data_IF_590206176000
#
_entry.id   IF_590206176000
#
_cell.length_a   1.000
_cell.length_b   1.000
_cell.length_c   1.000
_cell.angle_alpha   90.00
_cell.angle_beta   90.00
_cell.angle_gamma   90.00
#
_symmetry.space_group_name_H-M   'P 1'
#
loop_
_entity.id
_entity.type
_entity.pdbx_description
1 polymer ?
#
# COMPACT_ATOMS: atom_id res chain seq x y z
N UNK A 1 -6.51 -9.75 -10.68
CA UNK A 1 -5.73 -10.00 -12.24
C UNK A 1 -4.31 -9.64 -12.00
N UNK A 2 -4.39 -7.90 -11.29
CA UNK A 2 -2.70 -7.11 -11.62
C UNK A 2 -1.54 -8.04 -9.92
N UNK A 3 -2.06 -8.61 -9.61
CA UNK A 3 -0.96 -9.04 -8.72
C UNK A 3 -0.80 -10.36 -8.23
N UNK A 4 -1.99 -11.31 -8.54
CA UNK A 4 -1.65 -13.25 -8.98
C UNK A 4 -0.50 -13.54 -9.14
N UNK A 5 0.23 -14.33 -8.60
CA UNK A 5 1.45 -15.06 -8.41
C UNK A 5 1.44 -16.21 -8.54
N UNK A 6 2.22 -16.66 -9.22
CA UNK A 6 2.14 -18.45 -10.36
C UNK A 6 3.93 -18.73 -9.99
N UNK A 7 3.83 -19.85 -9.62
CA UNK A 7 5.18 -20.71 -9.00
C UNK A 7 6.13 -20.82 -10.07
N UNK A 8 5.43 -21.66 -10.83
CA UNK A 8 6.26 -21.90 -12.32
C UNK A 8 7.00 -20.72 -12.85
N UNK A 9 6.23 -19.74 -12.99
CA UNK A 9 7.13 -18.67 -13.82
C UNK A 9 8.41 -18.18 -13.05
N UNK A 10 8.30 -18.11 -11.49
CA UNK A 10 9.48 -18.34 -10.32
C UNK A 10 10.38 -19.06 -11.24
N UNK A 11 10.04 -20.30 -11.04
CA UNK A 11 10.84 -21.26 -11.51
C UNK A 11 11.54 -21.37 -12.87
N UNK A 12 10.84 -20.71 -13.51
CA UNK A 12 11.41 -20.39 -14.76
C UNK A 12 12.51 -19.58 -14.89
N UNK A 13 12.43 -18.83 -13.55
CA UNK A 13 13.45 -17.64 -13.74
C UNK A 13 12.60 -16.28 -14.51
N UNK A 14 11.38 -16.43 -14.17
CA UNK A 14 10.55 -14.69 -14.72
C UNK A 14 9.88 -14.24 -13.66
N UNK A 15 9.65 -13.26 -13.77
CA UNK A 15 9.25 -12.68 -12.86
C UNK A 15 7.09 -13.14 -12.76
N UNK A 16 6.59 -13.27 -11.86
CA UNK A 16 5.32 -13.19 -11.36
C UNK A 16 4.65 -12.08 -10.64
N UNK A 17 3.49 -12.29 -10.84
CA UNK A 17 2.67 -10.63 -10.16
C UNK A 17 3.02 -9.54 -10.48
N UNK A 18 3.22 -8.46 -9.95
CA UNK A 18 3.22 -7.10 -9.56
C UNK A 18 2.53 -6.90 -11.21
N UNK A 19 1.71 -7.07 -12.05
CA UNK A 19 1.35 -6.68 -13.66
C UNK A 19 0.66 -5.29 -13.58
N UNK A 20 -0.29 -4.97 -12.26
CA UNK A 20 -0.75 -3.37 -11.85
C UNK A 20 0.84 -2.59 -12.13
N UNK A 21 1.99 -2.86 -11.66
CA UNK A 21 3.19 -2.28 -11.35
C UNK A 21 4.17 -2.01 -13.08
N UNK A 22 3.62 -2.87 -13.52
CA UNK A 22 4.56 -3.08 -14.87
C UNK A 22 3.40 -2.05 -15.88
N UNK A 23 2.41 -2.72 -15.99
CA UNK A 23 1.21 -1.45 -16.50
C UNK A 23 1.51 -0.23 -16.49
N UNK A 24 1.89 0.05 -14.86
CA UNK A 24 2.22 1.67 -14.91
C UNK A 24 3.87 1.92 -15.16
N UNK A 25 4.68 0.91 -15.55
CA UNK A 25 5.63 1.15 -16.42
C UNK A 25 5.52 1.35 -17.27
N UNK A 26 4.76 0.50 -18.13
CA UNK A 26 4.25 0.51 -19.76
C UNK A 26 3.58 2.02 -20.18
N UNK A 27 2.56 2.64 -18.99
CA UNK A 27 2.05 3.81 -19.18
C UNK A 27 3.38 5.04 -19.19
N UNK A 28 4.23 4.68 -18.38
CA UNK A 28 5.33 5.59 -18.06
C UNK A 28 6.15 5.52 -19.66
N UNK A 29 6.37 4.08 -19.77
CA UNK A 29 7.33 4.77 -20.90
C UNK A 29 6.41 5.31 -22.90
N UNK A 30 5.28 4.98 -22.32
CA UNK A 30 4.19 5.62 -23.00
C UNK A 30 4.26 7.14 -23.29
N UNK A 31 3.95 7.56 -22.13
CA UNK A 31 4.26 9.07 -21.85
C UNK A 31 5.80 9.19 -22.30
N UNK A 32 6.68 9.10 -21.85
CA UNK A 32 8.08 9.60 -22.01
C UNK A 32 8.40 9.58 -23.30
N UNK A 33 8.14 8.44 -24.36
CA UNK A 33 7.85 8.59 -25.82
C UNK A 33 7.14 9.42 -26.32
N UNK A 34 5.99 9.67 -25.85
CA UNK A 34 5.17 10.69 -26.83
C UNK A 34 4.71 12.09 -26.26
N UNK A 35 5.23 11.91 -25.14
CA UNK A 35 4.79 13.35 -24.43
C UNK A 35 5.13 14.53 -25.25
N UNK A 36 6.49 14.88 -26.02
CA UNK A 36 6.88 15.78 -26.66
C UNK A 36 5.56 15.97 -27.60
N UNK A 37 5.09 15.32 -28.32
CA UNK A 37 3.71 15.21 -29.10
C UNK A 37 2.67 16.02 -28.66
N UNK A 38 2.68 16.55 -27.28
CA UNK A 38 1.59 17.11 -26.03
C UNK A 38 2.63 18.81 -25.85
N UNK A 39 3.53 18.68 -26.21
CA UNK A 39 4.00 19.86 -25.99
C UNK A 39 5.09 19.85 -24.64
N UNK A 40 5.00 18.57 -23.94
CA UNK A 40 5.49 18.74 -22.42
C UNK A 40 7.22 17.88 -22.81
N UNK A 41 7.94 18.33 -21.68
CA UNK A 41 9.78 17.78 -22.00
C UNK A 41 9.44 16.22 -21.33
N UNK A 42 10.29 15.08 -21.65
CA UNK A 42 10.75 13.82 -21.54
C UNK A 42 11.67 13.92 -20.63
N UNK A 43 12.12 14.75 -20.16
CA UNK A 43 13.07 15.03 -19.25
C UNK A 43 12.59 15.56 -17.98
N UNK A 44 11.52 15.83 -18.14
CA UNK A 44 10.94 16.56 -16.87
C UNK A 44 9.93 15.92 -16.47
N UNK A 45 9.53 14.62 -16.26
CA UNK A 45 8.14 13.68 -16.12
C UNK A 45 7.90 13.83 -14.15
N UNK A 46 7.22 14.03 -13.88
CA UNK A 46 6.97 13.98 -12.74
C UNK A 46 5.97 12.63 -11.64
N UNK A 47 6.06 12.12 -11.34
CA UNK A 47 4.44 11.13 -10.99
C UNK A 47 3.99 11.50 -9.49
N UNK A 48 2.75 11.51 -9.47
CA UNK A 48 2.07 11.38 -7.86
C UNK A 48 1.04 10.22 -7.75
N UNK A 49 0.78 10.24 -6.41
CA UNK A 49 -0.20 9.31 -6.26
C UNK A 49 -0.48 9.40 -4.62
N UNK A 50 -1.92 8.83 -4.64
CA UNK A 50 -2.54 9.22 -3.17
C UNK A 50 -2.33 7.47 -2.57
N UNK A 51 -2.69 7.20 -1.25
CA UNK A 51 -3.07 6.09 -0.58
C UNK A 51 -2.54 4.33 -1.38
N UNK A 52 -2.97 4.03 -1.82
CA UNK A 52 -2.38 2.46 -2.43
C UNK A 52 -1.39 3.50 -4.22
N UNK A 53 -1.80 4.24 -4.30
CA UNK A 53 -1.28 4.58 -5.97
C UNK A 53 -0.16 5.39 -5.19
N UNK A 54 -0.01 6.64 -3.91
CA UNK A 54 1.24 6.71 -3.17
C UNK A 54 1.93 5.56 -2.99
N UNK A 55 1.55 4.38 -2.40
CA UNK A 55 2.43 3.21 -2.41
C UNK A 55 3.19 2.95 -3.87
N UNK A 56 2.28 3.09 -4.65
CA UNK A 56 2.78 2.25 -6.12
C UNK A 56 3.77 3.23 -6.71
N UNK A 57 3.49 4.61 -6.43
CA UNK A 57 4.30 6.12 -6.76
C UNK A 57 6.01 5.31 -6.01
N UNK A 58 6.03 5.11 -4.69
CA UNK A 58 7.12 4.73 -3.63
C UNK A 58 7.66 3.39 -4.38
N UNK A 59 7.37 2.52 -4.53
CA UNK A 59 7.95 1.38 -5.31
C UNK A 59 8.11 1.52 -6.84
N UNK A 60 7.70 2.26 -7.58
CA UNK A 60 8.37 2.53 -8.46
C UNK A 60 9.79 3.27 -8.34
N UNK A 61 10.02 4.15 -7.07
CA UNK A 61 11.48 4.75 -6.93
C UNK A 61 12.25 3.87 -6.52
N UNK A 62 11.75 2.49 -6.25
CA UNK A 62 12.77 1.50 -6.18
C UNK A 62 13.04 0.46 -6.72
N UNK A 63 12.19 0.25 -7.55
CA UNK A 63 12.47 -0.83 -8.74
C UNK A 63 13.06 -0.78 -9.62
N UNK A 64 13.99 -1.46 -9.77
CA UNK A 64 15.24 -0.90 -10.56
C UNK A 64 14.89 -0.70 -12.21
N UNK A 65 13.94 -1.13 -12.63
CA UNK A 65 13.61 -1.35 -14.20
C UNK A 65 12.68 -0.38 -14.59
N UNK A 66 12.42 0.59 -13.35
CA UNK A 66 12.05 2.32 -13.19
C UNK A 66 12.96 3.79 -13.97
N UNK A 67 14.07 3.01 -13.78
CA UNK A 67 15.02 4.33 -13.04
C UNK A 67 15.19 4.81 -14.60
N UNK A 68 15.27 6.47 -14.64
CA UNK A 68 14.98 7.21 -15.97
C UNK A 68 13.28 7.34 -16.47
N UNK A 69 12.90 6.56 -15.95
CA UNK A 69 11.49 6.78 -16.38
C UNK A 69 10.40 8.24 -15.86
N UNK A 70 11.29 8.77 -14.58
CA UNK A 70 10.35 9.85 -14.11
C UNK A 70 11.66 10.59 -13.51
N UNK A 71 11.27 11.80 -13.50
CA UNK A 71 12.25 12.22 -12.56
C UNK A 71 11.94 12.73 -11.20
N UNK A 72 10.66 13.08 -10.81
CA UNK A 72 10.07 13.59 -9.56
C UNK A 72 8.67 12.48 -8.99
N UNK A 73 8.96 12.35 -7.83
CA UNK A 73 7.55 11.74 -7.30
C UNK A 73 7.13 12.42 -6.04
N UNK A 74 5.43 12.40 -5.77
CA UNK A 74 4.76 12.78 -4.69
C UNK A 74 4.16 11.54 -4.18
N UNK A 75 4.47 10.98 -2.96
CA UNK A 75 3.44 9.99 -2.57
C UNK A 75 3.04 11.06 -1.06
N UNK A 76 1.37 10.49 -1.72
CA UNK A 76 0.13 11.38 -0.45
C UNK A 76 -0.60 10.26 0.05
N UNK A 77 -0.04 10.08 1.55
CA UNK A 77 -0.53 9.23 2.55
C UNK A 77 -0.46 7.78 1.76
N UNK A 78 0.80 7.51 1.78
CA UNK A 78 1.11 6.18 0.94
C UNK A 78 2.16 4.99 2.03
N UNK A 79 3.30 4.41 1.68
CA UNK A 79 3.90 3.70 2.46
C UNK A 79 4.68 2.40 0.96
N UNK A 80 5.77 2.33 1.81
CA UNK A 80 6.97 1.81 1.14
C UNK A 80 6.84 0.41 1.64
N UNK A 81 5.87 -0.94 0.58
CA UNK A 81 5.90 -2.20 1.42
C UNK A 81 5.19 -3.09 0.04
N UNK A 82 5.49 -4.46 0.59
CA UNK A 82 5.17 -4.85 -0.46
C UNK A 82 5.11 -6.39 0.30
N UNK A 83 3.96 -7.19 -0.33
CA UNK A 83 3.92 -8.86 0.70
C UNK A 83 4.56 -9.77 0.47
N UNK A 84 4.50 -10.48 1.17
CA UNK A 84 5.72 -11.78 0.86
C UNK A 84 5.34 -12.78 -0.58
N UNK A 85 5.96 -13.34 -0.86
CA UNK A 85 5.79 -14.06 -1.86
C UNK A 85 4.55 -15.64 -1.60
N UNK A 86 5.15 -15.71 -0.54
CA UNK A 86 4.58 -17.17 0.31
C UNK A 86 2.64 -16.43 0.37
N UNK A 87 2.40 -15.30 1.11
CA UNK A 87 1.13 -14.56 1.33
C UNK A 87 0.99 -14.76 -0.50
N UNK A 88 1.33 -13.96 -1.12
CA UNK A 88 0.70 -13.82 -2.60
C UNK A 88 0.15 -15.18 -3.41
N UNK A 89 1.24 -16.27 -3.02
CA UNK A 89 1.03 -17.87 -3.66
C UNK A 89 -0.76 -18.00 -2.54
N UNK A 90 -0.77 -17.95 -1.86
CA UNK A 90 -1.51 -18.46 -1.19
C UNK A 90 -2.72 -17.43 -1.39
N UNK A 91 -2.57 -16.15 -1.94
CA UNK A 91 -3.84 -15.79 -2.65
C UNK A 91 -4.26 -15.88 -3.69
N UNK A 92 -3.14 -16.43 -4.51
CA UNK A 92 -3.16 -16.90 -5.87
C UNK A 92 -4.39 -18.58 -5.86
N UNK A 93 -3.45 -19.15 -4.77
CA UNK A 93 -4.35 -20.55 -4.52
C UNK A 93 -5.70 -20.58 -4.01
N UNK A 94 -5.97 -19.72 -3.27
CA UNK A 94 -7.29 -19.43 -2.81
C UNK A 94 -8.58 -18.74 -3.65
N UNK A 95 -7.91 -18.25 -4.58
CA UNK A 95 -8.40 -17.63 -5.70
C UNK A 95 -9.04 -18.43 -7.07
N UNK A 96 -7.39 -19.45 -7.41
CA UNK A 96 -8.21 -20.71 -7.75
C UNK A 96 -9.33 -21.67 -7.36
N UNK A 97 -8.92 -21.87 -5.87
CA UNK A 97 -10.28 -22.41 -5.13
C UNK A 97 -11.50 -22.05 -5.30
N UNK A 98 -11.63 -20.81 -5.09
CA UNK A 98 -13.43 -20.10 -5.35
C UNK A 98 -13.71 -19.94 -6.53
N UNK A 99 -13.12 -20.56 -7.55
CA UNK A 99 -13.34 -20.20 -9.34
C UNK A 99 -13.01 -21.85 -9.73
N UNK A 100 -12.92 -22.73 -8.55
CA UNK A 100 -13.16 -24.05 -8.85
C UNK A 100 -12.16 -24.49 -10.22
N UNK A 101 -10.73 -23.78 -10.30
CA UNK A 101 -9.94 -24.20 -10.91
C UNK A 101 -9.09 -24.95 -10.26
N UNK A 102 -8.03 -25.02 -11.04
CA UNK A 102 -6.73 -26.51 -10.36
C UNK A 102 -6.07 -25.49 -9.48
N UNK A 103 -5.66 -25.74 -8.57
CA UNK A 103 -4.62 -25.07 -7.30
C UNK A 103 -2.87 -25.99 -7.57
N UNK A 104 -2.94 -26.48 -8.76
CA UNK A 104 -1.72 -27.11 -9.28
C UNK A 104 -1.71 -26.92 -10.87
N UNK A 105 -0.43 -26.57 -11.15
CA UNK A 105 0.12 -26.10 -12.56
C UNK A 105 -0.24 -25.46 -13.03
N UNK A 106 0.47 -24.02 -13.28
CA UNK A 106 0.49 -22.77 -13.82
C UNK A 106 -0.77 -22.79 -14.83
N UNK A 107 -0.20 -23.59 -16.32
CA UNK A 107 -0.77 -23.47 -17.31
C UNK A 107 -2.66 -23.70 -17.15
N UNK A 108 -2.82 -24.82 -16.34
CA UNK A 108 -3.78 -25.24 -16.02
C UNK A 108 -5.00 -24.45 -15.08
N UNK A 109 -4.01 -23.46 -13.74
CA UNK A 109 -5.02 -22.45 -13.06
C UNK A 109 -5.03 -21.35 -14.19
N UNK A 110 -4.46 -20.58 -14.72
CA UNK A 110 -4.32 -19.61 -15.33
C UNK A 110 -5.23 -19.89 -16.70
N UNK A 111 -5.22 -21.16 -17.68
CA UNK A 111 -6.28 -21.13 -18.58
C UNK A 111 -7.58 -21.69 -18.16
N UNK A 112 -7.93 -21.92 -17.08
CA UNK A 112 -9.29 -22.35 -16.42
C UNK A 112 -9.50 -20.64 -15.83
N UNK A 113 -9.22 -19.71 -15.59
CA UNK A 113 -9.22 -18.41 -14.77
C UNK A 113 -9.34 -17.55 -15.64
N UNK A 114 -8.34 -17.54 -16.99
CA UNK A 114 -9.03 -17.07 -18.26
C UNK A 114 -10.06 -17.37 -18.97
N UNK A 115 -10.45 -18.25 -18.90
CA UNK A 115 -11.96 -18.59 -19.44
C UNK A 115 -13.17 -18.41 -18.14
N UNK A 116 -12.67 -17.83 -17.52
CA UNK A 116 -13.88 -17.45 -16.53
C UNK A 116 -14.52 -16.16 -16.41
N UNK A 117 -15.81 -15.49 -16.06
CA UNK A 117 -16.52 -14.84 -16.40
C UNK A 117 -15.73 -13.38 -15.48
N UNK A 118 -15.60 -12.00 -15.98
CA UNK A 118 -14.71 -10.94 -15.05
C UNK A 118 -15.95 -11.02 -13.87
N UNK A 119 -16.79 -11.11 -13.73
CA UNK A 119 -17.94 -10.67 -12.38
C UNK A 119 -17.45 -11.67 -11.82
N UNK A 120 -17.32 -13.52 -12.24
CA UNK A 120 -16.67 -14.16 -11.39
C UNK A 120 -15.75 -14.18 -10.87
N UNK A 121 -14.60 -13.77 -11.64
CA UNK A 121 -13.76 -13.25 -10.96
C UNK A 121 -13.47 -12.35 -9.78
N UNK A 122 -14.02 -11.11 -10.14
CA UNK A 122 -14.72 -9.61 -8.68
C UNK A 122 -15.24 -10.32 -7.63
N UNK A 123 -16.17 -11.64 -8.29
CA UNK A 123 -16.53 -12.06 -6.85
C UNK A 123 -16.18 -13.05 -6.12
N UNK A 124 -14.97 -13.84 -6.73
CA UNK A 124 -14.38 -14.61 -6.36
C UNK A 124 -13.59 -13.99 -5.10
N UNK A 125 -12.71 -12.61 -5.57
CA UNK A 125 -11.96 -12.35 -4.63
C UNK A 125 -12.41 -12.00 -3.41
N UNK A 126 -13.48 -11.72 -3.47
CA UNK A 126 -14.64 -11.57 -2.31
C UNK A 126 -14.03 -10.71 -1.77
N UNK A 127 -13.83 -9.33 -2.00
CA UNK A 127 -13.50 -8.05 -1.21
C UNK A 127 -14.82 -7.55 -1.04
N UNK A 128 -14.81 -8.12 0.07
CA UNK A 128 -16.25 -7.32 0.44
C UNK A 128 -15.32 -6.36 2.06
N UNK A 129 -15.42 -4.78 1.85
CA UNK A 129 -15.01 -3.76 2.05
C UNK A 129 -16.63 -3.30 3.13
N UNK A 130 -16.31 -3.89 4.42
CA UNK A 130 -17.33 -3.12 5.09
C UNK A 130 -17.22 -1.74 4.89
N UNK A 131 -15.90 -0.94 5.68
CA UNK A 131 -15.21 0.10 5.52
C UNK A 131 -14.16 0.23 4.56
N UNK A 132 -13.34 1.66 4.39
CA UNK A 132 -12.69 1.59 3.31
C UNK A 132 -10.75 1.08 3.84
N UNK A 133 -11.03 0.69 5.29
CA UNK A 133 -9.90 -0.27 5.77
C UNK A 133 -9.90 -1.31 6.59
N UNK A 134 -10.91 -1.98 6.35
CA UNK A 134 -11.86 -3.28 6.75
C UNK A 134 -12.72 -3.97 5.85
N UNK A 135 -11.57 -4.23 4.63
CA UNK A 135 -11.70 -5.24 3.37
C UNK A 135 -11.37 -6.35 4.07
N UNK A 136 -12.83 -7.54 4.10
CA UNK A 136 -12.40 -8.80 4.08
C UNK A 136 -12.59 -9.62 2.59
N UNK A 137 -11.44 -9.94 2.36
CA UNK A 137 -11.50 -11.23 0.91
C UNK A 137 -9.87 -11.64 0.84
N UNK A 138 -9.38 -11.58 -0.30
CA UNK A 138 -8.38 -11.88 -0.94
C UNK A 138 -7.38 -10.53 -1.12
N UNK A 139 -5.81 -10.49 -0.04
CA UNK A 139 -5.42 -9.19 -0.33
C UNK A 139 -4.57 -9.18 -1.48
N UNK A 140 -4.96 -8.64 -2.44
CA UNK A 140 -4.11 -8.58 -3.86
C UNK A 140 -3.02 -7.33 -3.46
N UNK A 141 -1.60 -7.67 -3.43
CA UNK A 141 -0.90 -6.39 -3.79
C UNK A 141 0.45 -6.58 -4.05
N UNK A 142 1.14 -5.80 -3.85
CA UNK A 142 2.76 -6.01 -4.97
C UNK A 142 3.00 -7.17 -3.82
N UNK A 143 4.05 -7.64 -4.44
CA UNK A 143 4.77 -8.54 -4.22
C UNK A 143 6.40 -8.85 -4.12
N UNK A 144 7.19 -8.80 -3.17
CA UNK A 144 8.50 -9.69 -3.36
C UNK A 144 8.58 -10.57 -4.11
N UNK A 145 9.27 -9.93 -5.52
CA UNK A 145 9.03 -12.13 -6.59
C UNK A 145 10.59 -11.97 -6.44
N UNK A 146 11.21 -11.25 -6.29
CA UNK A 146 12.69 -11.66 -6.16
C UNK A 146 13.47 -10.72 -7.47
N UNK A 147 12.54 -10.64 -8.72
CA UNK A 147 12.92 -10.15 -10.09
C UNK A 147 12.87 -8.85 -10.55
N UNK A 148 11.46 -8.53 -10.31
CA UNK A 148 10.57 -7.27 -11.02
C UNK A 148 10.98 -6.38 -9.43
N UNK A 149 10.70 -7.25 -8.40
CA UNK A 149 11.05 -6.26 -7.00
C UNK A 149 12.09 -7.27 -6.08
N UNK A 150 13.22 -6.98 -6.22
CA UNK A 150 14.20 -7.80 -5.94
C UNK A 150 14.39 -8.37 -4.08
N UNK A 151 13.85 -7.57 -3.33
CA UNK A 151 14.11 -7.50 -2.06
C UNK A 151 12.84 -6.54 -1.73
N UNK A 152 12.83 -6.27 -0.35
CA UNK A 152 11.95 -6.00 0.50
C UNK A 152 12.32 -4.36 0.74
N UNK A 153 10.91 -3.67 0.17
CA UNK A 153 11.36 -2.28 -0.56
C UNK A 153 12.09 -1.43 1.06
N UNK A 154 11.48 -1.18 1.63
CA UNK A 154 12.21 -0.42 2.91
C UNK A 154 13.30 -0.65 3.16
N UNK A 155 13.76 -2.34 2.94
CA UNK A 155 15.36 -2.49 2.99
C UNK A 155 16.16 -2.34 1.91
N UNK A 156 15.25 -2.27 0.73
CA UNK A 156 15.95 -1.99 -0.01
C UNK A 156 16.56 -0.12 -0.14
N UNK A 157 15.38 0.42 0.35
CA UNK A 157 16.02 2.49 0.87
C UNK A 157 16.98 2.44 1.76
N UNK A 158 17.06 1.63 2.72
CA UNK A 158 18.18 1.50 3.61
C UNK A 158 19.07 1.73 3.06
N UNK A 159 19.27 0.33 2.42
CA UNK A 159 20.40 -0.14 1.32
C UNK A 159 21.27 0.69 0.78
N UNK A 160 20.25 2.11 0.38
CA UNK A 160 20.75 3.10 -0.81
C UNK A 160 20.25 2.58 -2.46
N UNK A 161 19.41 1.63 -2.33
CA UNK A 161 18.78 0.68 -3.77
C UNK A 161 17.82 1.57 -4.21
N UNK A 162 17.86 3.26 -4.39
CA UNK A 162 16.86 3.73 -4.74
C UNK A 162 17.34 4.36 -5.80
N UNK A 163 16.18 4.87 -6.29
CA UNK A 163 16.27 5.57 -8.24
C UNK A 163 16.15 6.82 -8.14
N UNK A 164 17.04 7.42 -9.14
CA UNK A 164 17.66 9.11 -8.66
C UNK A 164 16.55 10.00 -9.06
N UNK A 165 15.91 10.30 -8.08
CA UNK A 165 14.44 10.58 -7.98
C UNK A 165 14.31 12.26 -7.33
N UNK A 166 13.71 13.23 -7.32
CA UNK A 166 13.29 13.94 -5.94
C UNK A 166 12.36 13.36 -5.62
N UNK A 167 12.16 13.25 -3.96
CA UNK A 167 10.47 13.01 -3.82
C UNK A 167 10.28 13.59 -2.73
N UNK A 168 8.75 13.83 -2.75
CA UNK A 168 7.85 13.99 -1.35
C UNK A 168 6.65 13.25 -0.99
N UNK A 169 7.20 13.41 0.66
CA UNK A 169 6.26 12.57 1.26
C UNK A 169 5.15 13.13 1.84
N UNK A 170 3.92 12.77 2.28
CA UNK A 170 2.99 13.36 2.30
C UNK A 170 2.15 12.66 3.45
N UNK A 171 1.56 13.32 4.86
CA UNK A 171 0.45 12.77 5.31
C UNK A 171 -0.40 13.88 5.79
N UNK A 172 -1.76 13.43 5.83
CA UNK A 172 -2.54 13.85 6.91
C UNK A 172 -2.36 13.88 8.52
N UNK A 173 -2.85 14.81 8.76
CA UNK A 173 -2.85 14.65 11.03
C UNK A 173 -3.27 13.64 11.14
N UNK A 174 -4.46 13.70 10.49
CA UNK A 174 -5.72 12.50 10.78
C UNK A 174 -6.39 11.31 9.96
N UNK A 175 -4.68 10.92 9.00
CA UNK A 175 -4.72 10.21 7.76
C UNK A 175 -5.96 8.56 8.10
N UNK A 176 -5.79 8.35 9.09
CA UNK A 176 -6.14 6.77 9.44
C UNK A 176 -8.15 7.25 9.87
N UNK A 177 -8.34 8.45 10.18
CA UNK A 177 -9.46 8.43 10.29
C UNK A 177 -10.92 8.12 9.37
N UNK A 178 -10.80 8.73 8.16
CA UNK A 178 -11.85 8.63 7.26
C UNK A 178 -12.03 6.61 7.58
N UNK A 179 -11.45 6.32 7.22
CA UNK A 179 -11.62 4.57 7.59
C UNK A 179 -12.26 3.87 9.13
N UNK A 180 -11.55 4.21 10.05
CA UNK A 180 -11.73 4.36 11.22
C UNK A 180 -13.07 4.48 11.55
N UNK A 181 -13.28 5.95 11.49
CA UNK A 181 -14.54 6.15 11.74
C UNK A 181 -15.79 5.23 10.60
N UNK A 182 -15.26 4.90 9.45
CA UNK A 182 -16.41 4.00 9.11
C UNK A 182 -16.37 3.06 9.65
N UNK A 183 -15.39 2.50 9.90
CA UNK A 183 -15.03 0.91 10.70
C UNK A 183 -16.04 0.50 12.26
N UNK A 184 -16.06 1.76 12.89
CA UNK A 184 -16.77 1.82 14.13
C UNK A 184 -18.15 2.98 13.99
N UNK A 185 -18.88 2.26 13.88
CA UNK A 185 -20.69 2.53 13.62
C UNK A 185 -20.97 2.86 15.44
N UNK A 186 -20.48 1.87 16.11
CA UNK A 186 -20.55 2.29 17.64
C UNK A 186 -19.59 2.13 18.87
N UNK A 187 -20.12 3.38 19.71
CA UNK A 187 -18.71 3.66 20.10
C UNK A 187 -17.82 2.56 20.65
N UNK A 188 -16.58 2.90 20.68
CA UNK A 188 -15.61 1.79 21.79
C UNK A 188 -14.97 2.25 22.72
N UNK A 189 -16.17 1.40 23.75
CA UNK A 189 -15.67 1.45 25.09
C UNK A 189 -14.58 1.13 25.66
N UNK A 190 -14.07 1.37 27.15
CA UNK A 190 -12.77 1.08 27.40
C UNK A 190 -11.80 -0.30 27.39
N UNK A 191 -13.03 -1.10 27.90
CA UNK A 191 -13.11 -2.64 27.82
C UNK A 191 -12.14 -3.13 26.68
N UNK A 192 -13.09 -2.82 25.67
CA UNK A 192 -13.33 -3.09 24.02
C UNK A 192 -12.00 -2.61 23.58
N UNK A 193 -11.63 -0.99 23.85
CA UNK A 193 -11.02 -0.82 23.53
C UNK A 193 -9.60 -1.38 24.02
N UNK A 194 -9.00 -1.51 25.11
CA UNK A 194 -8.11 -2.08 25.82
C UNK A 194 -7.88 -3.83 24.82
N UNK A 195 -8.49 -4.29 24.63
CA UNK A 195 -8.77 -5.39 24.06
C UNK A 195 -8.34 -5.56 22.79
N UNK A 196 -8.53 -4.03 21.95
CA UNK A 196 -8.33 -3.50 20.52
C UNK A 196 -6.90 -3.38 20.58
N UNK A 197 -6.07 -2.39 21.43
CA UNK A 197 -5.01 -2.41 21.11
C UNK A 197 -4.16 -3.40 21.29
N UNK A 198 -4.48 -4.08 22.13
CA UNK A 198 -3.44 -5.22 22.97
C UNK A 198 -3.71 -6.60 21.22
N UNK A 199 -4.81 -6.24 20.89
CA UNK A 199 -4.97 -7.44 19.83
C UNK A 199 -3.95 -6.90 18.37
N UNK A 200 -3.84 -5.27 18.54
CA UNK A 200 -3.19 -5.06 17.13
C UNK A 200 -1.89 -4.90 17.52
N UNK A 201 -0.94 -5.75 18.51
CA UNK A 201 0.40 -6.06 18.48
C UNK A 201 0.67 -7.29 19.13
N UNK A 202 1.43 -8.24 18.32
CA UNK A 202 2.08 -9.33 18.83
C UNK A 202 2.64 -9.10 20.08
N UNK A 203 3.11 -8.50 20.66
CA UNK A 203 3.91 -8.26 21.55
C UNK A 203 3.42 -7.37 22.49
N UNK A 204 3.07 -8.38 23.60
CA UNK A 204 2.25 -7.69 24.85
C UNK A 204 3.36 -6.33 25.66
N UNK A 205 4.33 -6.04 25.44
CA UNK A 205 5.39 -4.54 25.85
C UNK A 205 5.07 -3.00 25.26
N UNK A 206 4.81 -3.85 23.66
CA UNK A 206 4.47 -2.92 22.92
C UNK A 206 2.98 -2.52 23.17
N UNK A 207 1.92 -3.37 22.84
CA UNK A 207 0.96 -2.82 23.58
C UNK A 207 0.68 -2.39 24.47
N UNK A 208 1.23 -2.68 25.52
CA UNK A 208 1.46 -1.73 26.78
C UNK A 208 1.74 -0.45 26.76
N UNK A 209 3.06 -0.23 25.84
CA UNK A 209 3.50 1.24 26.03
C UNK A 209 2.47 1.90 24.78
N UNK A 210 2.03 1.41 24.02
CA UNK A 210 0.49 1.92 23.11
C UNK A 210 -0.47 2.54 23.77
N UNK A 211 -0.49 1.85 25.03
CA UNK A 211 -2.15 1.82 25.84
C UNK A 211 -1.16 3.22 26.67
N UNK A 212 -0.20 3.20 26.98
CA UNK A 212 0.54 4.72 27.72
C UNK A 212 0.19 5.91 27.06
N UNK A 213 0.71 5.76 25.31
CA UNK A 213 0.74 6.85 24.78
C UNK A 213 -0.79 7.21 24.14
N UNK A 214 -1.68 6.49 24.06
CA UNK A 214 -3.27 6.72 23.81
C UNK A 214 -4.13 5.46 25.01
N UNK A 215 -4.12 6.18 25.94
CA UNK A 215 -4.57 5.96 27.14
C UNK A 215 -6.37 5.90 26.64
N UNK A 216 -7.36 4.91 26.98
CA UNK A 216 -8.43 5.40 26.81
C UNK A 216 -9.22 6.22 28.09
N UNK A 217 -10.03 7.11 27.36
CA UNK A 217 -10.75 8.07 28.57
C UNK A 217 -11.36 7.03 29.78
N UNK A 218 -11.55 8.11 30.97
CA UNK A 218 -11.86 7.32 32.08
C UNK A 218 -13.59 7.69 32.41
N UNK A 219 -14.13 8.01 31.42
CA UNK A 219 -15.30 8.09 31.69
C UNK A 219 -16.06 6.85 30.94
N UNK A 220 -16.54 5.73 31.35
CA UNK A 220 -16.96 4.47 31.01
C UNK A 220 -17.79 4.57 29.68
N UNK A 221 -18.70 5.79 29.42
CA UNK A 221 -19.35 5.85 28.44
C UNK A 221 -19.08 6.68 27.28
N UNK A 222 -17.29 7.21 27.65
CA UNK A 222 -16.66 7.97 26.28
C UNK A 222 -16.60 6.87 25.49
N UNK A 223 -16.27 7.79 24.08
CA UNK A 223 -16.14 7.45 23.08
C UNK A 223 -14.62 6.94 22.65
N UNK A 224 -14.02 5.47 22.63
CA UNK A 224 -12.00 5.48 22.39
C UNK A 224 -11.96 5.21 21.02
N UNK A 225 -13.02 5.34 19.81
CA UNK A 225 -12.61 5.61 18.32
C UNK A 225 -11.60 6.85 18.18
N UNK A 226 -12.31 7.94 18.38
CA UNK A 226 -10.97 8.74 17.95
C UNK A 226 -9.40 8.86 18.57
N UNK A 227 -9.26 8.15 20.00
CA UNK A 227 -7.63 7.77 20.56
C UNK A 227 -7.36 6.55 19.80
N UNK A 228 -8.04 6.03 19.40
CA UNK A 228 -7.88 4.86 18.21
C UNK A 228 -7.48 5.00 17.20
N UNK A 229 -7.94 5.96 16.18
CA UNK A 229 -7.77 7.28 15.31
C UNK A 229 -6.64 7.66 15.00
N UNK A 230 -6.15 8.27 16.26
CA UNK A 230 -4.62 9.15 16.57
C UNK A 230 -3.95 8.30 16.29
N UNK A 231 -3.61 6.85 17.14
CA UNK A 231 -2.93 6.30 17.15
C UNK A 231 -2.59 5.35 16.03
N UNK A 232 -3.73 5.04 15.23
CA UNK A 232 -3.19 4.99 14.05
C UNK A 232 -3.10 5.65 12.73
N UNK A 233 -2.94 6.73 12.79
CA UNK A 233 -2.75 8.22 12.04
C UNK A 233 -1.11 8.39 12.54
N UNK A 234 -0.98 8.38 13.96
CA UNK A 234 0.02 8.18 14.39
C UNK A 234 1.39 7.04 13.83
N UNK A 235 1.02 6.07 13.36
CA UNK A 235 1.16 4.77 13.26
C UNK A 235 2.04 5.33 11.79
N UNK A 236 0.86 5.90 10.48
CA UNK A 236 1.56 6.37 9.45
C UNK A 236 2.26 7.37 9.41
N UNK A 237 1.72 8.39 10.33
CA UNK A 237 2.95 9.40 10.28
C UNK A 237 4.56 8.86 10.87
N UNK A 238 4.53 7.92 11.16
CA UNK A 238 5.96 7.03 11.52
C UNK A 238 6.43 6.52 10.56
N UNK A 239 5.88 5.99 10.22
CA UNK A 239 5.83 4.65 9.06
C UNK A 239 6.64 5.62 7.81
N UNK A 240 5.96 7.16 7.52
CA UNK A 240 6.36 7.90 6.27
C UNK A 240 7.73 8.47 6.76
N UNK A 241 7.70 8.64 8.10
CA UNK A 241 9.49 9.48 8.83
C UNK A 241 10.25 8.74 8.60
N UNK A 242 9.94 6.94 8.75
CA UNK A 242 10.93 6.30 8.75
C UNK A 242 11.61 6.32 7.54
N UNK A 243 10.39 6.16 5.97
CA UNK A 243 10.84 5.88 5.01
C UNK A 243 11.48 7.59 4.40
N UNK A 244 11.52 8.58 4.91
CA UNK A 244 11.77 9.81 4.68
C UNK A 244 13.43 9.18 5.34
N UNK A 245 14.27 9.34 6.05
CA UNK A 245 14.75 9.07 6.60
C UNK A 245 15.67 7.46 6.06
N UNK A 246 15.45 6.70 5.48
CA UNK A 246 15.56 5.90 4.49
C UNK A 246 16.40 6.60 3.12
N UNK A 247 15.68 7.19 2.81
CA UNK A 247 15.84 8.01 1.23
C UNK A 247 16.80 9.17 2.11
N UNK A 248 16.77 9.74 2.83
CA UNK A 248 17.39 11.03 3.23
C UNK A 248 18.96 10.88 3.17
N UNK A 249 19.39 9.60 3.41
CA UNK A 249 20.45 8.84 3.46
C UNK A 249 21.08 8.36 2.09
N UNK A 250 20.11 7.98 1.22
CA UNK A 250 20.55 7.02 0.05
C UNK A 250 20.27 8.08 -1.44
N UNK A 251 18.75 8.35 -1.13
CA UNK A 251 18.57 9.28 -2.39
C UNK A 251 19.72 10.16 -2.98
N UNK A 252 19.79 10.05 -4.03
CA UNK A 252 20.86 11.96 -4.88
C UNK A 252 20.57 12.45 -5.25
N UNK A 253 19.10 12.56 -5.09
CA UNK A 253 17.73 13.57 -5.41
C UNK A 253 17.13 13.93 -3.85
N UNK A 254 16.57 15.27 -4.22
CA UNK A 254 15.85 15.50 -2.80
C UNK A 254 14.96 14.73 -2.43
N UNK A 255 14.56 14.90 -0.96
CA UNK A 255 13.82 14.50 -0.35
C UNK A 255 13.42 15.41 0.90
N UNK A 256 11.51 15.69 0.72
CA UNK A 256 11.22 16.38 1.36
C UNK A 256 9.31 15.82 2.24
N UNK A 257 9.46 16.53 2.86
CA UNK A 257 8.39 15.73 3.73
C UNK A 257 7.06 16.83 3.96
N UNK A 258 5.66 16.43 3.64
CA UNK A 258 5.36 17.62 4.32
C UNK A 258 3.51 16.75 5.35
N UNK A 259 3.35 17.96 5.98
CA UNK A 259 2.56 17.18 7.19
C UNK A 259 0.79 18.20 6.54
N UNK A 260 -0.29 17.54 6.18
CA UNK A 260 -1.55 18.24 5.96
C UNK A 260 -2.10 18.76 7.19
N UNK A 261 -2.27 19.24 7.44
CA UNK A 261 -3.05 19.86 9.13
C UNK A 261 -4.26 21.00 8.83
N UNK A 262 -4.68 21.15 7.65
CA UNK A 262 -5.37 22.11 7.48
C UNK A 262 -7.01 21.34 7.90
N UNK A 263 -7.51 21.43 8.46
CA UNK A 263 -9.38 21.03 8.82
C UNK A 263 -9.90 22.37 8.08
N UNK A 264 -10.96 21.96 7.17
CA UNK A 264 -11.99 22.72 6.83
C UNK A 264 -13.28 22.37 7.15
N UNK A 265 -13.72 23.69 8.12
CA UNK A 265 -15.28 23.05 9.09
C UNK A 265 -16.06 23.90 7.94
N UNK A 266 -16.96 23.27 7.26
CA UNK A 266 -17.69 23.71 6.40
C UNK A 266 -19.43 24.29 7.08
N UNK A 267 -19.28 25.93 6.91
CA UNK A 267 -20.56 26.24 7.53
C UNK A 267 -21.31 26.11 6.34
N UNK A 268 -22.78 26.70 7.07
CA UNK A 268 -24.05 26.63 6.13
C UNK A 268 -24.28 27.12 5.16
N UNK A 269 -23.62 28.36 4.96
CA UNK A 269 -23.47 29.51 3.86
C UNK A 269 -22.78 29.53 3.21
N UNK A 270 -21.81 28.01 2.69
CA UNK A 270 -21.01 28.26 1.60
C UNK A 270 -21.77 27.05 1.02
#
# INVERSE_FOLDING_TARGET
>A
LGFLVFEEQLKANQSSGNYALKDMQTALKWVRKEIHNFGGDRSQIGIFGQSSGAGAVELLTVIPSSNGLFQSAISESGGLSAGSLREALNVTAEMAKRLNCSTRGFESALECMKQTDGDAIIIAQAVQCITPNQCFGLNFGPVVDGFFLPDAPLKMAEQGRVNDVNIMFGVNTNDSYLFIMGEFQKPLHKQAYIKLVQSSFKNETIARQALELYPPFDNPRANNVPMYGYMQSDKQICGTKREVHAYSKANKGGTYIYRFNYWYQSTKNC
#
